data_IF_021262764512
#
_entry.id   IF_021262764512
#
_cell.length_a   1.000
_cell.length_b   1.000
_cell.length_c   1.000
_cell.angle_alpha   90.00
_cell.angle_beta   90.00
_cell.angle_gamma   90.00
#
_symmetry.space_group_name_H-M   'P 1'
#
loop_
_entity.id
_entity.type
_entity.pdbx_description
1 polymer ?
#
# COMPACT_ATOMS: atom_id res chain seq x y z
N UNK A 1 79.51 7.26 19.86
CA UNK A 1 78.54 6.67 19.73
C UNK A 1 78.93 6.01 18.72
N UNK A 2 78.36 4.99 18.13
CA UNK A 2 78.44 4.17 16.43
C UNK A 2 76.97 3.44 16.23
N UNK A 3 77.07 3.05 14.72
CA UNK A 3 75.80 2.77 14.04
C UNK A 3 74.58 2.93 15.01
N UNK A 4 74.11 4.18 14.77
CA UNK A 4 73.17 4.99 15.48
C UNK A 4 72.10 4.76 14.77
N UNK A 5 70.78 4.03 14.85
CA UNK A 5 69.42 3.67 14.45
C UNK A 5 68.76 4.87 14.89
N UNK A 6 67.64 5.53 13.74
CA UNK A 6 66.44 5.50 14.71
C UNK A 6 65.16 5.24 13.92
N UNK A 7 63.99 4.65 15.17
CA UNK A 7 63.05 3.80 14.58
C UNK A 7 62.17 4.97 14.71
N UNK A 8 60.65 5.04 14.29
CA UNK A 8 59.50 5.91 14.93
C UNK A 8 58.18 5.44 14.29
N UNK A 9 57.46 4.83 15.45
CA UNK A 9 56.25 3.92 15.71
C UNK A 9 54.95 5.03 15.89
N UNK A 10 54.37 5.46 14.98
CA UNK A 10 52.77 5.88 14.86
C UNK A 10 51.68 4.50 14.90
N UNK A 11 50.86 5.40 16.20
CA UNK A 11 49.70 5.00 16.74
C UNK A 11 48.80 5.95 16.41
N UNK A 12 47.30 5.80 16.43
CA UNK A 12 46.35 6.39 16.55
C UNK A 12 46.14 6.76 17.84
N UNK A 13 45.41 7.26 18.34
CA UNK A 13 44.85 7.93 20.02
C UNK A 13 44.35 6.31 20.63
N UNK A 14 43.91 5.40 19.92
CA UNK A 14 43.39 4.15 20.30
C UNK A 14 44.16 3.05 20.81
N UNK A 15 45.30 3.34 19.93
CA UNK A 15 46.66 2.48 20.13
C UNK A 15 46.71 1.77 19.10
N UNK A 16 45.93 1.61 17.92
CA UNK A 16 46.11 0.70 17.29
C UNK A 16 47.23 1.08 15.76
N UNK A 17 48.10 0.30 14.79
CA UNK A 17 48.95 0.93 14.35
C UNK A 17 48.87 1.96 13.03
N UNK A 18 49.48 2.91 12.58
CA UNK A 18 49.35 3.58 12.10
C UNK A 18 50.64 3.65 11.21
N UNK A 19 50.85 4.38 9.94
CA UNK A 19 51.86 4.26 8.74
C UNK A 19 52.29 5.25 8.14
N UNK A 20 53.66 5.65 9.13
CA UNK A 20 54.35 7.19 8.40
C UNK A 20 54.70 7.05 6.80
N UNK A 21 53.79 8.00 6.19
CA UNK A 21 54.24 8.31 4.82
C UNK A 21 55.23 8.62 4.58
N UNK A 22 56.63 9.27 5.27
CA UNK A 22 58.02 8.85 4.98
C UNK A 22 58.67 9.06 6.21
N UNK A 23 59.87 8.35 6.41
CA UNK A 23 61.09 8.67 7.17
C UNK A 23 61.16 7.51 8.46
N UNK A 24 61.48 7.49 9.44
CA UNK A 24 62.15 8.45 9.98
C UNK A 24 63.67 8.87 8.74
N UNK A 25 63.74 9.56 8.42
CA UNK A 25 65.05 9.81 7.47
C UNK A 25 66.27 10.92 7.68
N UNK A 26 67.27 10.73 8.30
CA UNK A 26 68.40 11.28 8.15
C UNK A 26 68.80 12.97 7.80
N UNK A 27 68.53 14.12 8.32
CA UNK A 27 68.89 15.25 7.88
C UNK A 27 70.12 15.61 7.79
N UNK A 28 70.41 15.57 6.44
CA UNK A 28 71.71 16.33 5.34
C UNK A 28 72.35 17.33 5.48
N UNK A 29 71.34 18.49 6.80
CA UNK A 29 72.03 19.71 7.30
C UNK A 29 72.98 19.21 8.45
N UNK A 30 72.91 17.98 9.27
CA UNK A 30 73.61 17.89 10.42
C UNK A 30 75.19 17.92 10.30
N UNK A 31 75.54 18.10 11.50
CA UNK A 31 77.17 18.10 11.31
C UNK A 31 77.77 16.64 11.51
N UNK A 32 76.87 15.72 12.52
CA UNK A 32 77.43 14.71 12.55
C UNK A 32 77.83 13.70 11.06
N UNK A 33 78.21 12.86 11.39
CA UNK A 33 78.35 11.69 10.40
C UNK A 33 76.97 11.09 10.50
N UNK A 34 76.43 10.44 9.34
CA UNK A 34 74.91 9.53 9.73
C UNK A 34 75.52 8.28 10.37
N UNK A 35 74.99 7.34 11.40
CA UNK A 35 75.05 6.36 12.03
C UNK A 35 76.40 6.64 13.31
N UNK A 36 77.04 8.07 13.22
CA UNK A 36 78.11 8.33 13.70
C UNK A 36 77.74 9.97 15.45
N UNK A 37 77.90 9.72 16.06
CA UNK A 37 77.28 10.63 17.31
C UNK A 37 78.57 10.74 18.37
N UNK A 38 79.96 12.08 18.22
CA UNK A 38 80.41 11.89 18.81
C UNK A 38 80.00 12.63 20.04
N UNK A 39 80.63 12.92 21.13
CA UNK A 39 80.77 13.87 22.18
C UNK A 39 80.41 15.21 21.69
N UNK A 40 79.33 15.64 22.33
CA UNK A 40 78.77 16.76 22.02
C UNK A 40 78.15 17.10 20.90
N UNK A 41 77.85 16.17 20.22
CA UNK A 41 77.04 16.27 18.55
C UNK A 41 75.44 16.16 18.67
N UNK A 42 75.11 16.85 17.88
CA UNK A 42 73.63 16.25 17.82
C UNK A 42 73.42 16.12 16.41
N UNK A 43 72.30 14.99 15.81
CA UNK A 43 71.51 14.79 14.71
C UNK A 43 70.32 14.98 15.00
N UNK A 44 69.70 15.47 13.99
CA UNK A 44 68.28 15.63 13.53
C UNK A 44 67.74 14.73 12.68
N UNK A 45 66.79 14.25 12.53
CA UNK A 45 66.17 13.21 11.90
C UNK A 45 64.27 13.67 11.86
N UNK A 46 64.15 12.75 10.54
CA UNK A 46 62.43 13.69 10.14
C UNK A 46 61.63 12.82 9.41
N UNK A 47 60.59 12.79 10.46
CA UNK A 47 59.52 11.67 9.43
C UNK A 47 58.01 12.48 9.00
N UNK A 48 57.27 11.80 8.09
CA UNK A 48 56.07 12.47 7.94
C UNK A 48 54.64 11.87 7.96
N UNK A 49 53.85 12.34 8.52
CA UNK A 49 52.24 11.37 8.08
C UNK A 49 51.66 12.20 8.07
N UNK A 50 50.86 11.63 6.82
CA UNK A 50 49.38 11.95 6.07
C UNK A 50 48.11 11.60 7.53
N UNK A 51 47.53 12.77 7.49
CA UNK A 51 46.49 12.44 8.30
C UNK A 51 45.23 11.14 7.56
N UNK A 52 45.44 10.01 7.95
CA UNK A 52 44.51 9.39 7.22
C UNK A 52 42.91 9.06 8.20
N UNK A 53 42.31 8.26 7.26
CA UNK A 53 40.46 8.04 7.84
C UNK A 53 40.97 7.21 9.15
N UNK A 54 41.71 6.55 9.72
CA UNK A 54 41.35 5.75 10.94
C UNK A 54 42.02 6.66 12.01
N UNK A 55 43.19 7.86 11.90
CA UNK A 55 43.53 8.85 12.62
C UNK A 55 42.22 9.83 12.92
N UNK A 56 41.76 10.29 11.84
CA UNK A 56 40.63 11.16 12.19
C UNK A 56 39.46 10.29 12.85
N UNK A 57 39.31 9.21 12.70
CA UNK A 57 38.40 8.58 13.60
C UNK A 57 38.67 8.60 15.01
N UNK A 58 39.80 7.96 15.00
CA UNK A 58 40.05 8.08 16.48
C UNK A 58 40.20 9.62 17.37
N UNK A 59 40.65 10.12 16.77
CA UNK A 59 40.52 11.64 16.76
C UNK A 59 42.37 12.37 17.36
N UNK A 60 42.97 11.52 17.00
CA UNK A 60 44.56 11.60 17.28
C UNK A 60 45.13 10.77 16.96
N UNK A 61 46.64 10.80 17.03
CA UNK A 61 47.66 9.93 16.93
C UNK A 61 48.82 10.49 17.61
N UNK A 62 49.93 9.26 18.25
CA UNK A 62 50.57 9.04 19.04
C UNK A 62 51.84 8.84 18.65
N UNK A 63 52.83 9.30 18.39
CA UNK A 63 54.10 9.26 17.67
C UNK A 63 55.26 9.01 18.51
N UNK A 64 55.91 8.23 18.92
CA UNK A 64 56.77 7.51 19.80
C UNK A 64 58.40 7.31 18.92
N UNK A 65 59.46 7.92 19.18
CA UNK A 65 60.63 8.14 18.31
C UNK A 65 61.53 7.09 19.20
N UNK A 66 62.36 6.50 18.82
CA UNK A 66 63.11 5.64 19.54
C UNK A 66 64.46 5.33 18.75
N UNK A 67 65.99 5.73 19.56
CA UNK A 67 67.13 5.80 19.07
C UNK A 67 68.04 4.52 19.52
N UNK A 68 68.69 3.48 18.73
CA UNK A 68 69.64 2.50 19.40
C UNK A 68 71.55 2.50 18.68
N UNK A 69 71.86 2.36 19.56
CA UNK A 69 73.34 2.71 19.19
C UNK A 69 74.18 1.75 19.65
N UNK A 70 75.37 1.64 19.94
CA UNK A 70 76.96 1.29 20.11
C UNK A 70 77.95 2.48 20.71
N UNK A 71 77.86 2.18 22.02
CA UNK A 71 79.18 2.36 22.88
C UNK A 71 80.95 1.93 22.06
N UNK A 72 81.74 3.11 22.78
CA UNK A 72 82.89 2.65 22.06
C UNK A 72 83.51 1.39 22.49
N UNK A 73 82.70 0.30 23.60
CA UNK A 73 82.94 -1.16 23.74
C UNK A 73 82.33 -2.24 23.16
N UNK A 74 81.37 -1.33 22.49
CA UNK A 74 80.33 -2.27 21.52
C UNK A 74 78.87 -2.85 22.00
N UNK A 75 78.64 -2.23 23.52
CA UNK A 75 77.67 -2.28 24.41
C UNK A 75 76.59 -1.65 23.38
N UNK A 76 75.31 -2.36 23.25
CA UNK A 76 73.98 -1.27 23.18
C UNK A 76 73.38 -0.07 24.42
N UNK A 77 73.39 0.89 23.25
CA UNK A 77 73.10 1.77 23.90
C UNK A 77 71.31 2.45 23.54
N UNK A 78 70.24 2.13 24.19
CA UNK A 78 68.56 2.70 23.59
C UNK A 78 68.51 4.15 24.58
N UNK A 79 67.51 3.97 23.99
CA UNK A 79 66.71 5.61 24.29
C UNK A 79 65.36 5.48 23.92
N UNK A 80 64.31 5.23 24.68
CA UNK A 80 62.69 5.60 24.46
C UNK A 80 62.08 6.62 24.49
N UNK A 81 61.55 7.68 24.96
CA UNK A 81 61.72 9.16 25.67
C UNK A 81 60.66 10.05 25.06
N UNK A 82 60.69 10.08 23.93
CA UNK A 82 60.08 11.28 22.67
C UNK A 82 58.25 10.63 22.13
N UNK A 83 57.20 10.77 23.49
CA UNK A 83 55.89 10.13 22.98
C UNK A 83 55.20 11.36 22.79
N UNK A 84 54.90 11.97 21.45
CA UNK A 84 53.85 13.45 21.76
C UNK A 84 53.01 12.59 20.68
N UNK A 85 51.75 13.16 21.84
CA UNK A 85 50.35 12.71 21.57
C UNK A 85 49.52 13.90 21.00
N UNK A 86 48.90 14.21 19.53
CA UNK A 86 48.22 14.86 19.30
C UNK A 86 46.63 14.53 19.10
N UNK A 87 45.96 14.48 20.07
CA UNK A 87 44.79 14.48 20.57
C UNK A 87 43.76 15.36 19.32
N UNK A 88 43.98 15.97 18.98
CA UNK A 88 43.06 17.53 18.40
C UNK A 88 42.71 17.35 17.50
N UNK A 89 42.42 16.19 16.50
CA UNK A 89 41.86 16.06 15.11
C UNK A 89 40.01 16.35 15.66
N UNK A 90 40.09 16.99 15.02
CA UNK A 90 38.26 17.60 15.25
C UNK A 90 37.63 16.44 14.39
N UNK A 91 36.14 15.90 15.56
CA UNK A 91 35.53 15.08 14.96
C UNK A 91 34.15 15.47 14.77
N UNK A 92 33.30 15.32 13.45
CA UNK A 92 32.25 15.64 13.39
C UNK A 92 31.15 14.29 12.40
N UNK A 93 30.40 14.16 13.66
CA UNK A 93 29.78 12.89 12.69
C UNK A 93 28.45 13.67 12.32
N UNK A 94 27.91 13.55 10.64
CA UNK A 94 27.04 13.95 10.73
C UNK A 94 26.33 13.11 9.27
N UNK A 95 24.99 13.07 8.82
CA UNK A 95 24.40 12.18 8.32
C UNK A 95 23.21 13.17 7.78
N UNK A 96 23.26 13.06 6.26
CA UNK A 96 21.69 13.66 5.55
C UNK A 96 20.86 12.28 4.87
N UNK A 97 19.66 12.34 4.90
CA UNK A 97 18.52 11.20 4.18
C UNK A 97 17.65 11.95 3.55
N UNK A 98 17.77 11.90 2.14
CA UNK A 98 16.25 11.83 1.34
C UNK A 98 15.75 10.78 0.60
N UNK A 99 14.71 11.77 0.70
CA UNK A 99 13.58 10.48 0.26
C UNK A 99 12.64 11.39 -1.26
N UNK A 100 12.91 10.30 -2.14
CA UNK A 100 11.64 10.55 -3.31
C UNK A 100 11.04 9.27 -3.65
N UNK A 101 10.25 9.50 -4.26
CA UNK A 101 8.73 9.44 -4.90
C UNK A 101 8.42 8.96 -6.68
N UNK A 102 8.02 7.91 -7.18
CA UNK A 102 7.84 8.22 -8.58
C UNK A 102 6.92 6.86 -8.57
N UNK A 103 5.75 7.21 -9.51
CA UNK A 103 4.62 6.51 -9.75
C UNK A 103 4.74 5.81 -11.36
N UNK A 104 5.10 4.39 -10.92
CA UNK A 104 4.71 3.83 -12.11
C UNK A 104 2.85 3.45 -12.43
N UNK A 105 2.50 4.07 -13.37
CA UNK A 105 1.08 4.01 -13.53
C UNK A 105 0.98 3.18 -15.29
N UNK A 106 -0.44 2.77 -14.57
CA UNK A 106 -0.86 1.36 -14.97
C UNK A 106 -1.50 1.80 -16.48
N UNK A 107 -1.64 2.52 -16.84
CA UNK A 107 -2.10 3.31 -18.24
C UNK A 107 -3.23 3.97 -18.38
N UNK A 108 -3.69 4.03 -17.12
CA UNK A 108 -4.86 5.15 -16.66
C UNK A 108 -4.49 6.38 -16.63
N UNK A 109 -3.49 7.03 -16.50
CA UNK A 109 -3.00 8.58 -16.67
C UNK A 109 -3.42 8.91 -15.57
N UNK A 110 -4.14 8.11 -13.59
CA UNK A 110 -4.24 8.30 -12.72
C UNK A 110 -3.38 7.47 -11.57
N UNK A 111 -3.01 7.82 -11.07
CA UNK A 111 -2.49 7.43 -9.05
C UNK A 111 -3.75 7.03 -9.07
N UNK A 112 -3.69 5.82 -8.56
CA UNK A 112 -4.77 4.65 -8.63
C UNK A 112 -4.57 3.48 -7.70
N UNK A 113 -5.36 2.57 -7.97
CA UNK A 113 -5.06 0.82 -7.09
C UNK A 113 -4.50 0.35 -8.42
N UNK A 114 -3.81 -0.64 -7.94
CA UNK A 114 -2.61 -1.19 -8.53
C UNK A 114 -1.64 -0.44 -9.38
N UNK A 115 -1.44 0.62 -9.53
CA UNK A 115 0.01 1.78 -9.52
C UNK A 115 1.03 1.30 -8.41
N UNK A 116 2.21 1.37 -9.07
CA UNK A 116 3.50 1.02 -8.22
C UNK A 116 4.03 2.23 -7.92
N UNK A 117 4.02 2.78 -6.87
CA UNK A 117 4.99 3.94 -5.76
C UNK A 117 6.39 3.14 -5.67
N UNK A 118 7.71 3.90 -6.66
CA UNK A 118 9.03 3.47 -6.38
C UNK A 118 9.33 4.62 -5.66
N UNK A 119 9.88 4.08 -4.63
CA UNK A 119 10.92 5.05 -3.85
C UNK A 119 12.36 4.75 -3.68
N UNK A 120 13.08 6.42 -2.99
CA UNK A 120 14.53 5.76 -3.87
C UNK A 120 15.02 6.54 -2.27
N UNK A 121 15.88 6.36 -1.46
CA UNK A 121 16.15 6.69 -0.33
C UNK A 121 18.03 6.97 -0.03
N UNK A 122 18.30 8.44 -0.33
CA UNK A 122 19.84 8.57 -0.33
C UNK A 122 20.27 8.82 0.98
N UNK A 123 21.28 7.88 1.14
CA UNK A 123 21.79 8.44 3.19
C UNK A 123 23.05 9.11 2.54
N UNK A 124 23.81 10.22 3.21
CA UNK A 124 24.99 10.52 2.73
C UNK A 124 25.74 10.90 4.09
N UNK A 125 27.17 10.38 4.18
CA UNK A 125 28.16 11.27 5.12
C UNK A 125 28.11 12.41 5.05
N UNK A 126 27.55 13.37 5.84
CA UNK A 126 28.38 14.96 5.52
C UNK A 126 29.19 15.40 6.50
N UNK A 127 29.80 14.79 7.37
CA UNK A 127 30.70 14.42 8.31
C UNK A 127 32.27 14.35 7.75
N UNK A 128 33.31 14.13 8.80
CA UNK A 128 34.41 13.91 8.82
C UNK A 128 35.07 12.61 9.26
N UNK A 129 33.74 12.09 9.69
CA UNK A 129 34.20 10.41 10.71
C UNK A 129 34.13 9.99 9.67
N UNK A 130 34.08 7.73 9.83
CA UNK A 130 33.36 7.01 9.18
C UNK A 130 31.88 6.94 9.76
N UNK A 131 31.11 6.42 9.31
CA UNK A 131 29.98 6.20 9.54
C UNK A 131 29.54 4.28 9.16
N UNK A 132 29.63 3.73 10.58
CA UNK A 132 29.13 2.34 10.32
C UNK A 132 27.71 1.53 10.50
N UNK A 133 27.53 0.29 10.49
CA UNK A 133 26.08 -0.34 10.46
C UNK A 133 24.76 0.84 9.80
N UNK A 134 25.44 1.34 9.26
CA UNK A 134 24.22 2.15 8.25
C UNK A 134 23.00 0.88 8.43
N UNK A 135 21.91 1.62 8.84
CA UNK A 135 20.75 0.86 8.74
C UNK A 135 19.15 2.00 8.67
N UNK A 136 18.32 1.34 7.82
CA UNK A 136 17.16 2.08 7.49
C UNK A 136 15.68 1.46 7.86
N UNK A 137 14.87 2.67 8.75
CA UNK A 137 13.91 1.96 9.11
C UNK A 137 12.72 2.76 7.90
N UNK A 138 11.18 2.37 7.53
CA UNK A 138 10.60 3.30 6.89
C UNK A 138 9.34 3.13 7.82
N UNK A 139 8.52 4.30 7.19
CA UNK A 139 7.39 4.24 7.76
C UNK A 139 6.15 4.76 6.57
N UNK A 140 5.61 3.85 5.95
CA UNK A 140 4.47 4.20 5.25
C UNK A 140 3.17 4.90 6.36
N UNK A 141 2.32 5.73 5.67
CA UNK A 141 1.15 6.80 6.39
C UNK A 141 0.19 6.91 5.16
N UNK A 142 -1.24 6.84 5.45
CA UNK A 142 -2.12 6.89 4.47
C UNK A 142 -2.82 7.60 4.91
N UNK A 143 -3.18 8.81 3.85
CA UNK A 143 -4.11 10.08 3.64
C UNK A 143 -3.70 11.48 4.51
N UNK A 144 -2.70 11.41 5.75
CA UNK A 144 -2.31 12.16 6.75
C UNK A 144 -0.65 12.01 7.59
N UNK A 145 0.05 12.71 7.23
CA UNK A 145 1.07 12.83 8.16
C UNK A 145 1.25 12.25 9.68
N UNK A 146 0.29 12.56 10.36
CA UNK A 146 -0.02 12.17 11.57
C UNK A 146 -1.00 11.27 11.60
N UNK A 147 -1.15 10.29 10.78
CA UNK A 147 -1.96 8.84 10.84
C UNK A 147 -0.94 7.96 11.33
N UNK A 148 -1.73 6.63 11.75
CA UNK A 148 -0.83 5.35 12.40
C UNK A 148 0.34 5.23 11.35
N UNK A 149 1.19 4.45 11.58
CA UNK A 149 1.94 3.79 10.21
C UNK A 149 1.37 2.41 9.82
N UNK A 150 1.33 2.38 8.66
CA UNK A 150 0.46 1.02 8.52
C UNK A 150 1.44 -0.06 8.07
N UNK A 151 1.63 -0.94 8.36
CA UNK A 151 2.07 -1.95 8.28
C UNK A 151 1.78 -2.51 6.53
N UNK A 152 3.04 -2.66 5.94
CA UNK A 152 3.13 -2.88 4.38
C UNK A 152 4.39 -3.90 3.92
N UNK A 153 4.67 -4.72 5.20
CA UNK A 153 5.37 -5.76 4.83
C UNK A 153 4.87 -6.93 3.94
N UNK A 154 3.60 -6.82 3.82
CA UNK A 154 2.96 -7.75 2.61
C UNK A 154 3.01 -7.30 1.19
N UNK A 155 2.93 -5.70 1.11
CA UNK A 155 2.85 -5.43 -0.35
C UNK A 155 4.46 -4.59 -0.51
N UNK A 156 5.82 -5.23 0.14
CA UNK A 156 6.74 -4.70 -0.50
C UNK A 156 7.28 -5.42 -1.25
N UNK A 157 7.93 -4.92 -2.46
CA UNK A 157 8.72 -5.55 -3.47
C UNK A 157 8.35 -7.04 -3.87
N UNK A 158 8.70 -7.23 -5.33
CA UNK A 158 8.42 -8.90 -6.16
C UNK A 158 9.20 -9.57 -5.16
N UNK A 159 9.05 -10.48 -4.71
CA UNK A 159 9.95 -11.70 -3.72
C UNK A 159 11.61 -11.76 -4.70
N UNK A 160 12.45 -11.67 -3.99
CA UNK A 160 13.47 -11.73 -4.62
C UNK A 160 14.59 -10.21 -4.68
N UNK A 161 14.25 -9.26 -4.78
CA UNK A 161 15.20 -8.26 -3.80
C UNK A 161 15.09 -7.97 -2.54
N UNK A 162 16.71 -7.98 -2.30
CA UNK A 162 16.90 -7.72 -0.73
C UNK A 162 17.47 -6.19 -0.73
N UNK A 163 16.72 -5.34 -0.51
CA UNK A 163 16.59 -4.38 -0.74
C UNK A 163 17.61 -3.68 0.60
N UNK A 164 17.85 -3.97 1.28
CA UNK A 164 18.62 -3.11 2.43
C UNK A 164 20.20 -3.93 2.89
N UNK A 165 20.77 -4.35 1.51
CA UNK A 165 21.88 -5.28 1.71
C UNK A 165 23.38 -4.78 1.17
N UNK A 166 23.14 -2.86 0.92
CA UNK A 166 24.19 -1.99 0.41
C UNK A 166 25.16 -2.24 1.94
N UNK A 167 26.13 -1.47 1.60
CA UNK A 167 27.67 -1.16 2.47
C UNK A 167 26.96 -0.46 3.78
N UNK A 168 27.20 -1.30 4.43
CA UNK A 168 26.61 -0.37 5.55
C UNK A 168 27.96 0.62 6.12
N UNK A 169 28.72 1.02 5.45
CA UNK A 169 30.04 1.93 6.15
C UNK A 169 30.10 2.91 5.16
N UNK A 170 30.23 4.48 5.48
CA UNK A 170 29.63 5.41 4.58
C UNK A 170 31.51 6.40 5.19
N UNK A 171 32.16 6.05 4.06
CA UNK A 171 33.28 7.03 4.14
C UNK A 171 32.76 8.22 4.36
N UNK A 172 33.94 10.22 4.69
CA UNK A 172 33.16 11.16 4.64
C UNK A 172 32.93 11.30 3.23
N UNK A 173 31.87 12.03 2.61
CA UNK A 173 30.93 12.47 1.60
C UNK A 173 30.76 11.50 0.64
N UNK A 174 30.64 9.76 1.23
CA UNK A 174 29.85 8.74 0.23
C UNK A 174 28.43 9.12 0.71
N UNK A 175 27.77 8.06 -0.31
CA UNK A 175 26.44 8.65 -0.09
C UNK A 175 26.13 6.32 -0.81
N UNK A 176 24.87 6.21 -0.02
CA UNK A 176 24.40 4.79 -0.16
C UNK A 176 22.99 5.07 -0.48
N UNK A 177 22.11 4.00 -1.84
CA UNK A 177 21.06 4.74 -2.14
C UNK A 177 20.46 3.05 -1.82
N UNK A 178 19.28 3.51 -1.51
CA UNK A 178 17.87 2.52 -1.22
C UNK A 178 16.82 2.40 -2.01
N UNK A 179 16.34 1.47 -2.53
CA UNK A 179 15.44 1.50 -3.19
C UNK A 179 14.16 0.76 -2.62
N UNK A 180 12.65 0.92 -3.10
CA UNK A 180 11.80 0.31 -2.73
C UNK A 180 10.56 0.18 -2.71
N UNK A 181 9.60 -0.82 -2.77
CA UNK A 181 8.19 -0.32 -3.80
C UNK A 181 6.69 -0.86 -2.99
N UNK A 182 6.18 0.31 -3.41
CA UNK A 182 4.20 0.05 -2.73
C UNK A 182 3.43 -0.06 -3.81
N UNK A 183 2.78 -1.39 -3.77
CA UNK A 183 1.62 -1.35 -4.64
C UNK A 183 0.10 -0.36 -4.12
N UNK A 184 -0.21 0.52 -4.89
CA UNK A 184 -1.79 0.88 -4.53
C UNK A 184 -2.44 0.38 -4.02
N UNK A 185 -2.97 -0.09 -2.95
CA UNK A 185 -4.50 -0.24 -2.98
C UNK A 185 -5.88 0.03 -2.59
N UNK A 186 -6.45 -0.96 -2.47
CA UNK A 186 -8.21 0.23 -2.43
C UNK A 186 -8.18 1.46 -0.93
N UNK A 187 -7.32 0.68 0.22
CA UNK A 187 -7.49 1.38 1.12
C UNK A 187 -6.75 2.53 1.23
N UNK A 188 -5.01 2.16 0.47
CA UNK A 188 -4.42 3.47 0.11
C UNK A 188 -5.33 4.30 -0.84
N UNK A 189 -5.93 3.86 -1.96
CA UNK A 189 -6.47 4.94 -2.86
C UNK A 189 -7.71 5.72 -1.90
N UNK A 190 -8.98 5.26 -1.34
CA UNK A 190 -9.26 5.62 -0.61
C UNK A 190 -9.19 6.83 0.10
N UNK A 191 -7.92 6.83 0.62
CA UNK A 191 -7.35 8.30 2.15
C UNK A 191 -6.80 8.97 0.86
N UNK A 192 -6.50 8.69 -0.34
CA UNK A 192 -6.66 9.87 -1.20
C UNK A 192 -5.06 10.56 -1.17
N UNK A 193 -3.68 10.16 -0.35
CA UNK A 193 -2.71 10.02 -0.22
C UNK A 193 -2.01 8.87 0.43
N UNK A 194 -0.68 8.40 -0.38
CA UNK A 194 0.38 7.64 0.05
C UNK A 194 1.31 8.67 0.84
N UNK A 195 1.98 8.72 2.30
CA UNK A 195 3.11 9.41 2.88
C UNK A 195 4.07 8.46 2.97
N UNK A 196 5.32 8.75 3.13
CA UNK A 196 6.35 7.90 3.36
C UNK A 196 7.59 8.90 3.78
N UNK A 197 8.13 8.11 5.02
CA UNK A 197 9.23 8.73 5.64
C UNK A 197 10.28 7.86 6.29
N UNK A 198 11.32 7.56 5.72
CA UNK A 198 12.55 6.92 6.11
C UNK A 198 13.30 7.22 7.69
N UNK A 199 13.91 6.69 8.20
CA UNK A 199 15.01 6.52 9.53
C UNK A 199 15.99 6.36 9.43
N UNK A 200 17.25 6.91 8.98
CA UNK A 200 18.32 6.17 8.92
C UNK A 200 18.90 6.50 10.01
N UNK A 201 19.66 4.70 10.64
CA UNK A 201 20.55 5.12 11.51
C UNK A 201 22.28 4.60 11.47
N UNK A 202 22.84 5.21 12.29
CA UNK A 202 24.39 4.91 11.89
C UNK A 202 25.23 4.74 13.10
N UNK A 203 26.41 4.14 13.22
CA UNK A 203 27.09 4.20 14.62
C UNK A 203 28.13 5.10 13.85
N UNK A 204 28.94 5.91 15.20
CA UNK A 204 30.02 6.52 14.73
C UNK A 204 31.19 6.25 15.88
N UNK A 205 32.46 6.61 15.05
CA UNK A 205 33.16 6.46 16.04
C UNK A 205 33.61 7.42 17.55
N UNK A 206 32.58 8.16 17.64
CA UNK A 206 32.50 8.96 19.13
C UNK A 206 31.86 8.44 19.73
N UNK A 207 32.85 8.50 21.44
CA UNK A 207 32.26 8.12 22.42
C UNK A 207 30.95 9.23 22.78
N UNK A 208 30.37 8.80 23.81
CA UNK A 208 29.09 9.98 24.46
C UNK A 208 30.19 10.38 25.88
N UNK A 209 29.85 11.30 26.58
CA UNK A 209 30.38 11.84 27.70
C UNK A 209 30.32 10.51 29.02
N UNK A 210 29.29 9.67 29.01
CA UNK A 210 29.01 8.40 29.70
C UNK A 210 29.87 6.93 29.40
N UNK A 211 30.63 6.93 28.41
CA UNK A 211 31.69 5.97 27.83
C UNK A 211 30.49 5.22 26.82
N UNK A 212 29.26 5.07 26.43
CA UNK A 212 28.86 4.73 25.03
C UNK A 212 28.92 5.11 23.92
N UNK A 213 28.90 4.14 23.29
CA UNK A 213 29.17 4.56 21.57
C UNK A 213 27.90 5.67 21.00
N UNK A 214 28.60 6.53 20.38
CA UNK A 214 27.56 7.74 19.73
C UNK A 214 27.39 6.96 18.48
N UNK A 215 25.70 7.24 18.47
CA UNK A 215 24.62 6.80 16.99
C UNK A 215 23.99 7.85 16.38
N UNK A 216 24.05 7.66 15.28
CA UNK A 216 22.90 8.73 14.43
C UNK A 216 22.23 8.13 14.20
N UNK A 217 20.49 9.53 14.31
CA UNK A 217 19.52 9.22 14.01
C UNK A 217 18.85 9.72 13.33
N UNK A 218 18.60 9.80 11.66
CA UNK A 218 17.99 10.54 11.05
C UNK A 218 16.54 10.65 10.33
N UNK A 219 15.77 11.52 10.10
CA UNK A 219 14.10 11.17 9.36
C UNK A 219 14.48 12.20 7.89
N UNK A 220 14.04 11.22 6.87
CA UNK A 220 13.74 11.95 5.79
C UNK A 220 12.76 13.09 5.82
N UNK A 221 12.95 13.49 4.44
CA UNK A 221 11.78 14.38 4.37
C UNK A 221 10.70 13.01 4.18
N UNK A 222 9.33 13.60 4.08
CA UNK A 222 8.53 13.03 3.97
C UNK A 222 8.34 13.25 1.97
N UNK A 223 8.24 11.55 1.69
CA UNK A 223 7.78 11.61 0.34
C UNK A 223 6.11 11.31 -0.09
N UNK A 224 5.46 12.15 -0.37
CA UNK A 224 3.96 12.27 -0.63
C UNK A 224 3.83 11.90 -2.14
N UNK A 225 2.71 11.06 -1.92
CA UNK A 225 1.87 11.02 -3.43
C UNK A 225 0.77 10.90 -4.02
N UNK A 226 0.09 11.92 -4.27
CA UNK A 226 -1.39 12.31 -4.31
C UNK A 226 -2.02 11.56 -5.36
N UNK A 227 -3.32 11.02 -4.58
CA UNK A 227 -4.34 10.45 -5.23
C UNK A 227 -5.49 11.41 -5.70
N UNK A 228 -6.13 11.11 -6.79
CA UNK A 228 -7.00 11.87 -7.33
C UNK A 228 -8.42 10.75 -7.01
N UNK A 229 -9.55 11.42 -6.56
CA UNK A 229 -11.16 11.09 -6.29
C UNK A 229 -11.28 10.22 -7.52
N UNK A 230 -11.31 9.15 -7.83
CA UNK A 230 -11.91 8.64 -9.08
C UNK A 230 -13.59 8.40 -8.12
N UNK A 231 -14.47 8.82 -8.16
CA UNK A 231 -16.31 7.77 -7.93
C UNK A 231 -16.46 7.12 -9.35
N UNK A 232 -16.82 6.09 -9.06
CA UNK A 232 -17.76 5.04 -9.93
C UNK A 232 -19.08 4.34 -9.45
N UNK A 233 -20.02 4.10 -9.53
CA UNK A 233 -20.85 3.07 -9.00
C UNK A 233 -21.28 2.40 -10.83
N UNK A 234 -21.36 1.14 -10.14
CA UNK A 234 -21.92 -0.38 -11.27
C UNK A 234 -23.39 -0.64 -10.97
N UNK A 235 -23.88 -0.93 -11.53
CA UNK A 235 -25.30 -1.84 -11.05
C UNK A 235 -25.28 -2.96 -12.03
N UNK A 236 -25.44 -3.97 -11.75
CA UNK A 236 -25.98 -5.04 -12.39
C UNK A 236 -27.23 -5.92 -12.16
N UNK A 237 -27.82 -6.50 -12.76
CA UNK A 237 -29.26 -7.38 -12.54
C UNK A 237 -29.45 -8.49 -13.46
N UNK A 238 -29.63 -9.25 -12.70
CA UNK A 238 -30.00 -10.47 -13.40
C UNK A 238 -31.06 -11.53 -12.47
N UNK A 239 -32.04 -12.15 -13.60
CA UNK A 239 -33.56 -12.61 -13.23
C UNK A 239 -32.57 -14.29 -12.88
N UNK A 240 -33.19 -14.24 -11.35
CA UNK A 240 -32.62 -15.73 -10.44
C UNK A 240 -33.70 -16.73 -10.87
N UNK A 241 -34.90 -16.45 -10.52
CA UNK A 241 -35.42 -17.52 -10.47
C UNK A 241 -37.14 -16.90 -11.02
N UNK A 242 -38.07 -17.95 -11.36
CA UNK A 242 -39.58 -17.52 -11.80
C UNK A 242 -39.96 -18.81 -11.40
N UNK A 243 -40.80 -18.28 -10.75
CA UNK A 243 -42.01 -19.09 -10.16
C UNK A 243 -43.27 -19.51 -11.09
N UNK A 244 -43.03 -20.01 -12.13
CA UNK A 244 -44.24 -20.39 -12.89
C UNK A 244 -44.83 -22.18 -12.13
N UNK A 245 -46.33 -21.53 -12.04
CA UNK A 245 -47.04 -22.48 -11.72
C UNK A 245 -46.98 -24.19 -12.33
N UNK A 246 -48.13 -24.55 -12.42
CA UNK A 246 -48.12 -26.17 -13.19
C UNK A 246 -48.35 -26.09 -14.49
N UNK A 247 -48.39 -24.88 -15.09
CA UNK A 247 -48.52 -24.66 -16.58
C UNK A 247 -47.68 -24.25 -17.13
N UNK A 248 -46.29 -24.14 -16.87
CA UNK A 248 -45.12 -23.27 -17.34
C UNK A 248 -45.17 -21.60 -18.14
N UNK A 249 -46.13 -21.11 -17.48
CA UNK A 249 -46.93 -19.72 -18.46
C UNK A 249 -46.45 -18.48 -16.84
N UNK A 250 -46.39 -17.90 -16.70
CA UNK A 250 -46.32 -16.99 -15.69
C UNK A 250 -47.83 -16.18 -15.52
N UNK A 251 -48.52 -16.15 -14.12
CA UNK A 251 -49.89 -16.00 -13.79
C UNK A 251 -50.06 -15.04 -12.86
N UNK A 252 -51.26 -14.65 -12.95
CA UNK A 252 -51.32 -13.27 -11.86
C UNK A 252 -50.84 -14.31 -10.21
N UNK A 253 -50.17 -13.45 -9.66
CA UNK A 253 -50.17 -14.07 -8.02
C UNK A 253 -48.39 -14.82 -8.16
N UNK A 254 -48.29 -15.36 -9.54
CA UNK A 254 -46.88 -15.82 -9.24
C UNK A 254 -45.58 -14.84 -9.55
N UNK A 255 -44.25 -15.27 -9.30
CA UNK A 255 -43.02 -13.98 -8.82
C UNK A 255 -41.97 -14.53 -9.30
N UNK A 256 -41.16 -13.44 -9.75
CA UNK A 256 -39.68 -13.32 -10.43
C UNK A 256 -38.77 -12.78 -9.63
N UNK A 257 -37.97 -13.48 -9.04
CA UNK A 257 -36.76 -13.15 -7.90
C UNK A 257 -35.07 -12.65 -8.72
N UNK A 258 -35.28 -11.45 -9.22
CA UNK A 258 -33.83 -10.59 -9.38
C UNK A 258 -33.24 -10.69 -8.41
N UNK A 259 -31.65 -10.86 -8.62
CA UNK A 259 -30.40 -10.63 -7.96
C UNK A 259 -29.93 -9.16 -8.56
N UNK A 260 -29.79 -8.20 -7.83
CA UNK A 260 -29.32 -6.85 -7.82
C UNK A 260 -27.71 -6.79 -7.47
N UNK A 261 -26.29 -6.43 -8.30
CA UNK A 261 -25.12 -6.38 -7.44
C UNK A 261 -25.07 -4.95 -7.78
N UNK A 262 -24.58 -4.30 -6.78
CA UNK A 262 -23.56 -2.96 -6.97
C UNK A 262 -22.46 -2.86 -6.41
N UNK A 263 -21.89 -2.12 -7.10
CA UNK A 263 -20.39 -2.04 -7.25
C UNK A 263 -19.85 -1.17 -7.58
N UNK A 264 -18.47 -0.50 -6.17
CA UNK A 264 -18.10 0.67 -6.20
C UNK A 264 -16.86 0.28 -7.15
N UNK A 265 -17.02 0.34 -8.59
CA UNK A 265 -15.46 0.35 -9.06
C UNK A 265 -14.88 1.49 -9.45
N UNK A 266 -14.88 2.80 -8.32
CA UNK A 266 -13.78 3.30 -8.32
C UNK A 266 -13.04 3.78 -6.86
N UNK A 267 -12.47 4.35 -6.98
CA UNK A 267 -11.36 4.44 -5.73
C UNK A 267 -11.54 5.40 -4.30
N UNK A 268 -13.09 6.27 -3.99
CA UNK A 268 -13.58 6.69 -3.62
C UNK A 268 -15.31 6.31 -2.88
N UNK A 269 -15.02 5.70 -1.86
CA UNK A 269 -16.08 5.55 -0.71
C UNK A 269 -17.38 6.16 -1.34
N UNK A 270 -18.53 5.61 -1.44
CA UNK A 270 -19.89 6.63 -1.76
C UNK A 270 -20.62 6.28 -0.77
N UNK A 271 -21.44 7.56 -0.70
CA UNK A 271 -22.26 7.32 0.61
C UNK A 271 -24.22 8.00 0.08
N UNK A 272 -24.35 7.87 1.00
CA UNK A 272 -26.39 7.73 0.36
C UNK A 272 -26.71 7.12 -0.55
N UNK A 273 -25.76 5.78 -0.68
CA UNK A 273 -26.34 4.69 -1.90
C UNK A 273 -27.60 4.23 -2.01
N UNK A 274 -28.43 4.62 -3.14
CA UNK A 274 -29.97 3.80 -2.72
C UNK A 274 -29.60 3.53 -4.19
N UNK A 275 -31.29 2.73 -4.53
CA UNK A 275 -31.55 1.70 -5.76
C UNK A 275 -32.84 2.37 -6.01
N UNK A 276 -33.00 2.48 -7.30
CA UNK A 276 -34.53 2.32 -7.64
C UNK A 276 -34.51 1.51 -9.13
N UNK A 277 -35.56 1.13 -8.32
CA UNK A 277 -36.16 -0.27 -9.61
C UNK A 277 -37.29 0.45 -10.19
N UNK A 278 -37.51 0.16 -11.45
CA UNK A 278 -38.55 0.70 -12.38
C UNK A 278 -39.21 -0.53 -13.12
N UNK A 279 -40.37 -1.11 -12.89
CA UNK A 279 -41.01 -2.05 -13.82
C UNK A 279 -42.01 -1.25 -14.80
N UNK A 280 -41.72 -1.53 -16.17
CA UNK A 280 -42.17 -1.19 -16.84
C UNK A 280 -42.96 -2.14 -17.76
N UNK A 281 -44.02 -1.77 -18.94
CA UNK A 281 -44.55 -2.71 -19.91
C UNK A 281 -43.16 -3.03 -21.27
N UNK A 282 -43.35 -4.07 -21.43
CA UNK A 282 -42.66 -3.88 -23.08
C UNK A 282 -42.78 -2.60 -24.06
N UNK A 283 -43.80 -1.46 -24.16
CA UNK A 283 -43.73 -0.63 -24.98
C UNK A 283 -43.22 0.41 -24.05
N UNK A 284 -42.49 0.60 -22.89
CA UNK A 284 -41.41 1.37 -22.15
C UNK A 284 -42.38 2.21 -20.90
N UNK A 285 -44.18 1.92 -20.48
CA UNK A 285 -44.77 2.33 -19.72
C UNK A 285 -44.43 1.61 -18.52
N UNK A 286 -44.36 2.52 -17.19
CA UNK A 286 -44.39 2.36 -15.82
C UNK A 286 -45.61 1.90 -15.46
N UNK A 287 -45.22 0.80 -14.78
CA UNK A 287 -46.59 -0.39 -14.00
C UNK A 287 -46.37 0.82 -12.55
N UNK A 288 -47.82 1.68 -12.22
CA UNK A 288 -48.62 2.38 -11.41
C UNK A 288 -48.04 1.97 -9.89
N UNK A 289 -48.72 0.27 -9.18
CA UNK A 289 -48.24 0.17 -8.33
C UNK A 289 -47.80 -1.73 -8.37
N UNK A 290 -46.94 -1.92 -9.09
CA UNK A 290 -46.19 -3.08 -8.71
C UNK A 290 -46.02 -3.35 -7.39
N UNK A 291 -46.40 -5.09 -6.97
CA UNK A 291 -45.85 -5.32 -5.89
C UNK A 291 -44.44 -5.88 -5.85
N UNK A 292 -43.14 -4.55 -6.08
CA UNK A 292 -41.57 -5.01 -5.80
C UNK A 292 -41.35 -5.08 -4.28
N UNK A 293 -40.43 -6.10 -4.08
CA UNK A 293 -39.76 -5.80 -2.73
C UNK A 293 -38.32 -5.52 -2.78
N UNK A 294 -37.52 -5.03 -2.57
CA UNK A 294 -36.31 -4.97 -2.56
C UNK A 294 -35.60 -5.80 -0.83
N UNK A 295 -34.53 -6.36 -0.82
CA UNK A 295 -34.78 -6.87 0.31
C UNK A 295 -32.46 -7.21 0.21
N UNK A 296 -32.02 -6.45 1.26
CA UNK A 296 -30.43 -6.55 1.17
C UNK A 296 -30.07 -8.16 1.96
N UNK A 297 -28.80 -8.67 0.58
CA UNK A 297 -28.77 -9.80 0.83
C UNK A 297 -27.41 -10.15 1.58
N UNK A 298 -26.21 -9.38 1.24
CA UNK A 298 -25.06 -9.09 1.68
C UNK A 298 -23.80 -8.19 1.16
N UNK A 299 -23.48 -8.31 2.12
CA UNK A 299 -21.58 -7.25 1.47
C UNK A 299 -20.88 -8.05 0.93
N UNK A 300 -19.25 -7.86 0.26
CA UNK A 300 -18.24 -8.55 -0.09
C UNK A 300 -17.25 -8.41 1.48
N UNK A 301 -17.94 -7.13 1.83
CA UNK A 301 -17.25 -7.13 3.31
C UNK A 301 -17.66 -7.67 4.52
N UNK A 302 -19.12 -8.24 4.19
CA UNK A 302 -19.18 -8.86 5.65
C UNK A 302 -19.28 -10.08 5.80
N UNK A 303 -18.83 -10.45 6.99
CA UNK A 303 -18.13 -12.00 7.35
C UNK A 303 -19.46 -13.10 6.46
N UNK A 304 -19.24 -14.26 7.41
CA UNK A 304 -20.11 -15.36 6.95
C UNK A 304 -21.28 -15.23 7.04
N UNK A 305 -22.00 -13.75 8.13
CA UNK A 305 -23.39 -13.59 8.71
C UNK A 305 -23.91 -12.79 8.74
N UNK A 306 -24.31 -11.79 7.87
CA UNK A 306 -24.56 -10.00 8.03
C UNK A 306 -25.93 -10.39 8.48
N UNK A 307 -26.34 -9.11 9.04
CA UNK A 307 -28.56 -8.76 9.24
C UNK A 307 -28.60 -8.41 7.81
N UNK A 308 -30.21 -9.11 7.66
CA UNK A 308 -31.11 -8.92 6.65
C UNK A 308 -31.32 -7.30 6.01
N UNK A 309 -30.91 -6.91 7.20
CA UNK A 309 -31.34 -4.94 7.45
C UNK A 309 -30.77 -4.14 7.34
N UNK A 310 -29.17 -4.28 7.07
CA UNK A 310 -27.95 -3.49 7.78
C UNK A 310 -27.37 -2.85 7.05
N UNK A 311 -27.81 -2.90 5.68
CA UNK A 311 -27.00 -1.84 4.74
C UNK A 311 -26.89 -0.47 5.30
N UNK A 312 -25.41 0.07 5.26
CA UNK A 312 -25.24 0.86 5.77
C UNK A 312 -25.42 2.56 4.92
N UNK A 313 -25.76 2.10 3.44
CA UNK A 313 -25.99 3.15 2.22
C UNK A 313 -24.62 3.65 2.05
N UNK A 314 -23.48 3.20 2.41
CA UNK A 314 -21.95 3.53 2.36
C UNK A 314 -21.86 2.22 1.37
N UNK A 315 -20.95 2.77 0.46
CA UNK A 315 -20.11 1.61 -0.40
C UNK A 315 -18.76 2.06 -0.56
N UNK A 316 -17.55 1.13 0.13
CA UNK A 316 -16.19 1.12 0.22
C UNK A 316 -15.45 1.02 -1.28
N UNK A 317 -14.71 1.55 -1.82
CA UNK A 317 -13.81 0.99 -3.14
C UNK A 317 -13.91 -0.76 -2.96
N UNK A 318 -14.14 -1.21 -4.15
CA UNK A 318 -14.00 -2.60 -4.81
C UNK A 318 -15.15 -3.18 -3.70
N UNK A 319 -16.10 -2.72 -2.84
CA UNK A 319 -17.17 -3.04 -2.43
C UNK A 319 -18.13 -3.82 -3.22
N UNK A 320 -18.73 -4.66 -3.10
CA UNK A 320 -19.81 -5.33 -3.65
C UNK A 320 -20.94 -5.57 -2.70
N UNK A 321 -22.14 -5.06 -3.01
CA UNK A 321 -23.37 -5.29 -2.26
C UNK A 321 -24.41 -5.99 -3.59
N UNK A 322 -25.11 -7.03 -2.68
CA UNK A 322 -26.13 -7.78 -3.44
C UNK A 322 -27.15 -7.17 -2.89
N UNK A 323 -28.66 -7.93 -3.46
CA UNK A 323 -29.88 -7.69 -2.87
C UNK A 323 -31.14 -8.52 -3.99
N UNK A 324 -31.54 -8.88 -3.24
CA UNK A 324 -32.90 -9.58 -3.80
C UNK A 324 -33.90 -8.69 -4.32
N UNK A 325 -35.22 -8.24 -5.56
CA UNK A 325 -35.96 -8.08 -5.56
C UNK A 325 -36.97 -9.21 -6.07
N UNK A 326 -37.82 -9.02 -5.25
CA UNK A 326 -39.51 -9.97 -5.79
C UNK A 326 -40.42 -9.06 -6.34
N UNK A 327 -40.25 -9.41 -7.77
CA UNK A 327 -41.57 -9.05 -8.18
C UNK A 327 -42.94 -10.00 -8.59
N UNK A 328 -43.96 -9.56 -7.93
CA UNK A 328 -45.30 -10.33 -8.27
C UNK A 328 -46.13 -9.65 -9.21
N UNK A 329 -46.26 -11.14 -10.33
CA UNK A 329 -47.02 -10.24 -11.27
C UNK A 329 -48.53 -10.38 -11.07
N UNK A 330 -49.03 -9.24 -11.61
CA UNK A 330 -50.05 -8.53 -11.49
C UNK A 330 -51.17 -8.63 -12.92
N UNK A 331 -52.60 -8.57 -12.94
CA UNK A 331 -53.17 -8.46 -14.14
C UNK A 331 -53.04 -7.76 -15.27
N UNK A 332 -52.12 -6.49 -14.76
CA UNK A 332 -51.45 -5.38 -15.98
C UNK A 332 -50.52 -5.79 -16.49
N UNK A 333 -49.56 -6.55 -15.44
CA UNK A 333 -48.45 -7.27 -16.67
C UNK A 333 -48.78 -8.24 -17.48
N UNK A 334 -49.53 -9.22 -17.14
CA UNK A 334 -50.38 -10.47 -18.18
C UNK A 334 -50.81 -9.84 -18.99
N UNK A 335 -51.55 -8.38 -19.06
CA UNK A 335 -52.15 -7.61 -20.08
C UNK A 335 -51.23 -7.48 -21.14
N UNK A 336 -50.71 -6.62 -20.46
CA UNK A 336 -49.30 -6.23 -21.67
C UNK A 336 -48.30 -7.29 -22.43
N UNK A 337 -48.42 -8.28 -21.67
CA UNK A 337 -47.64 -9.17 -22.64
C UNK A 337 -46.42 -9.68 -21.70
N UNK A 338 -45.68 -8.91 -20.74
CA UNK A 338 -44.79 -8.99 -20.53
C UNK A 338 -44.24 -7.77 -19.48
N UNK A 339 -43.11 -8.17 -18.89
CA UNK A 339 -42.44 -6.64 -18.25
C UNK A 339 -41.12 -6.36 -18.05
N UNK A 340 -40.58 -5.06 -18.23
CA UNK A 340 -38.78 -4.21 -18.38
C UNK A 340 -39.03 -4.18 -17.29
N UNK A 341 -38.16 -5.04 -16.24
CA UNK A 341 -37.26 -4.58 -14.72
C UNK A 341 -36.16 -3.73 -14.80
N UNK A 342 -36.03 -2.07 -14.67
CA UNK A 342 -35.01 -1.37 -14.98
C UNK A 342 -34.43 -0.92 -13.47
N UNK A 343 -33.04 -1.73 -13.54
CA UNK A 343 -32.83 -0.78 -12.01
C UNK A 343 -31.55 -0.20 -12.72
N UNK A 344 -31.54 1.20 -11.47
CA UNK A 344 -30.18 2.65 -11.33
C UNK A 344 -30.38 2.55 -10.01
N UNK A 345 -28.83 2.93 -10.03
CA UNK A 345 -28.24 2.97 -8.68
C UNK A 345 -28.09 4.86 -8.27
N UNK A 346 -28.03 5.37 -7.49
CA UNK A 346 -27.34 6.67 -7.12
C UNK A 346 -26.57 6.70 -5.39
N UNK A 347 -25.29 7.48 -5.51
CA UNK A 347 -24.46 6.90 -4.84
C UNK A 347 -24.13 8.61 -4.54
N UNK A 348 -23.13 9.10 -3.49
CA UNK A 348 -22.44 10.34 -3.77
C UNK A 348 -20.74 10.61 -2.69
N UNK A 349 -20.30 10.68 -3.75
CA UNK A 349 -18.68 11.15 -3.38
C UNK A 349 -18.86 12.86 -2.37
N UNK A 350 -19.33 12.87 -1.40
CA UNK A 350 -19.25 14.34 -0.70
C UNK A 350 -20.85 14.94 -1.32
N UNK A 351 -20.81 15.92 -2.02
CA UNK A 351 -22.20 16.39 -2.44
C UNK A 351 -22.18 16.31 -4.16
N UNK A 352 -21.52 15.52 -4.36
CA UNK A 352 -21.49 15.07 -5.56
C UNK A 352 -22.46 13.77 -6.02
N UNK A 353 -23.27 13.88 -6.73
CA UNK A 353 -24.43 12.43 -7.36
C UNK A 353 -23.58 11.91 -8.41
N UNK A 354 -23.40 10.80 -7.60
CA UNK A 354 -23.27 9.79 -9.63
C UNK A 354 -24.85 8.73 -9.62
N UNK A 355 -24.94 8.78 -11.00
CA UNK A 355 -26.02 7.61 -11.33
C UNK A 355 -25.35 6.22 -11.99
N UNK A 356 -25.71 5.40 -11.25
CA UNK A 356 -25.10 4.23 -12.51
C UNK A 356 -25.41 3.94 -13.74
N UNK A 357 -24.79 3.15 -14.60
CA UNK A 357 -25.78 3.11 -16.01
C UNK A 357 -26.80 2.44 -15.50
N UNK A 358 -28.10 2.34 -16.44
CA UNK A 358 -29.23 1.15 -15.95
C UNK A 358 -29.18 0.10 -16.33
N UNK A 359 -29.43 -1.26 -15.19
CA UNK A 359 -29.36 -2.71 -16.06
C UNK A 359 -30.82 -2.82 -16.10
N UNK A 360 -31.02 -3.45 -16.52
CA UNK A 360 -32.48 -3.64 -17.65
C UNK A 360 -32.59 -5.55 -18.16
N UNK A 361 -33.76 -5.98 -17.53
CA UNK A 361 -34.28 -7.39 -17.58
C UNK A 361 -35.22 -7.24 -17.91
N UNK A 362 -35.49 -8.31 -19.15
CA UNK A 362 -37.04 -8.87 -20.30
C UNK A 362 -37.80 -9.68 -19.86
N UNK A 363 -38.83 -9.85 -19.60
CA UNK A 363 -39.13 -11.25 -19.18
C UNK A 363 -40.95 -11.16 -19.36
N UNK A 364 -40.97 -12.01 -20.25
CA UNK A 364 -42.54 -12.22 -21.59
C UNK A 364 -43.06 -12.83 -20.62
N UNK A 365 -44.67 -12.30 -20.40
CA UNK A 365 -45.61 -13.08 -19.62
C UNK A 365 -46.74 -13.87 -20.81
N UNK A 366 -46.77 -15.22 -21.10
CA UNK A 366 -48.06 -15.58 -22.13
C UNK A 366 -49.45 -15.38 -21.20
N UNK A 367 -50.15 -14.49 -21.89
CA UNK A 367 -51.22 -14.20 -21.92
C UNK A 367 -52.68 -15.63 -22.02
N UNK A 368 -53.20 -16.54 -21.06
CA UNK A 368 -53.60 -17.67 -21.35
C UNK A 368 -55.52 -17.44 -21.36
N UNK A 369 -56.17 -16.75 -22.35
CA UNK A 369 -57.64 -15.54 -22.53
C UNK A 369 -58.49 -17.14 -22.10
N UNK A 370 -59.39 -17.50 -20.95
CA UNK A 370 -60.64 -17.99 -21.08
C UNK A 370 -61.48 -17.52 -21.19
N UNK A 371 -62.26 -17.93 -22.14
CA UNK A 371 -63.51 -17.27 -22.12
C UNK A 371 -65.14 -18.49 -21.51
N UNK A 372 -65.57 -17.90 -20.49
CA UNK A 372 -66.42 -18.35 -19.84
C UNK A 372 -67.69 -18.41 -20.28
N UNK A 373 -69.10 -18.77 -21.46
CA UNK A 373 -70.10 -18.51 -21.94
C UNK A 373 -71.27 -19.29 -20.78
N UNK A 374 -71.69 -18.84 -19.85
CA UNK A 374 -72.84 -19.49 -19.07
C UNK A 374 -74.40 -18.46 -19.85
N UNK A 375 -75.24 -19.54 -20.51
CA UNK A 375 -76.38 -19.65 -20.66
C UNK A 375 -77.57 -20.12 -19.68
N UNK A 376 -78.15 -18.83 -18.95
CA UNK A 376 -79.32 -18.86 -18.66
C UNK A 376 -80.28 -19.13 -19.78
N UNK A 377 -81.59 -20.33 -18.98
CA UNK A 377 -82.68 -20.52 -19.67
C UNK A 377 -83.79 -20.23 -18.73
N UNK A 378 -85.04 -19.25 -18.89
CA UNK A 378 -85.56 -19.43 -17.72
C UNK A 378 -87.03 -19.95 -18.51
N UNK A 379 -87.45 -21.36 -17.96
CA UNK A 379 -88.70 -21.60 -18.84
C UNK A 379 -90.22 -20.74 -17.53
N UNK A 380 -90.87 -19.93 -18.30
CA UNK A 380 -91.85 -19.40 -17.67
C UNK A 380 -93.20 -20.57 -18.30
N UNK A 381 -93.76 -21.38 -17.22
CA UNK A 381 -94.66 -22.45 -17.39
C UNK A 381 -95.60 -21.47 -17.01
N UNK A 382 -96.50 -21.01 -19.00
CA UNK A 382 -98.00 -20.21 -19.00
C UNK A 382 -98.69 -21.60 -18.53
N UNK A 383 -100.15 -21.63 -18.35
CA UNK A 383 -100.92 -22.46 -18.22
C UNK A 383 -101.09 -23.46 -17.77
N UNK A 384 -102.62 -23.69 -16.61
CA UNK A 384 -103.13 -25.02 -16.24
C UNK A 384 -104.46 -24.48 -17.39
N UNK A 385 -104.62 -25.83 -18.22
CA UNK A 385 -105.57 -26.13 -19.00
C UNK A 385 -105.44 -26.59 -20.50
N UNK A 386 -105.67 -28.20 -19.69
CA UNK A 386 -106.14 -28.70 -21.50
C UNK A 386 -106.42 -30.60 -20.87
N UNK A 387 -107.08 -31.09 -20.46
CA UNK A 387 -107.01 -32.23 -20.56
C UNK A 387 -107.15 -33.00 -22.24
N UNK A 388 -107.85 -34.01 -22.13
CA UNK A 388 -107.70 -34.63 -23.73
C UNK A 388 -106.75 -34.48 -24.71
N UNK A 389 -105.71 -35.23 -24.85
CA UNK A 389 -105.02 -36.14 -25.47
C UNK A 389 -103.75 -36.90 -25.09
N UNK A 390 -103.92 -37.81 -24.51
CA UNK A 390 -102.66 -38.41 -24.83
C UNK A 390 -102.14 -39.26 -25.67
N UNK A 391 -101.13 -39.35 -26.74
CA UNK A 391 -100.17 -40.55 -26.84
C UNK A 391 -98.86 -40.36 -26.28
N UNK A 392 -98.91 -41.20 -25.42
CA UNK A 392 -97.42 -41.24 -24.81
C UNK A 392 -96.46 -41.71 -25.83
N UNK A 393 -95.57 -41.95 -26.74
CA UNK A 393 -94.64 -43.50 -27.05
C UNK A 393 -94.28 -43.49 -26.28
N UNK A 394 -94.23 -45.28 -26.10
CA UNK A 394 -93.35 -46.16 -25.33
C UNK A 394 -91.41 -45.70 -25.17
N UNK A 395 -91.05 -45.32 -26.15
CA UNK A 395 -89.62 -45.43 -26.67
C UNK A 395 -88.60 -44.10 -26.62
N UNK A 396 -89.62 -42.69 -25.25
CA UNK A 396 -88.95 -41.53 -24.90
C UNK A 396 -88.32 -42.10 -23.26
N UNK A 397 -87.94 -43.17 -22.73
CA UNK A 397 -87.00 -43.62 -21.69
C UNK A 397 -85.73 -43.44 -22.11
N UNK A 398 -84.94 -42.47 -21.59
CA UNK A 398 -83.38 -42.15 -21.85
C UNK A 398 -82.75 -43.22 -20.39
N UNK A 399 -81.72 -43.57 -20.90
CA UNK A 399 -80.74 -44.50 -19.78
C UNK A 399 -79.44 -43.33 -20.30
#
# INVERSE_FOLDING_TARGET
>A
LTGVTVSDTILDSAGEALTLTSGPTYDTSNTATEGILDVGESATYSATFVITQQAVNAGGVSNTASVTSKDPEGTDVTDSTDSAIEDLIPRTAAMTVVKTASVDDNGDEKNGVGDVIQYTVTVTNTGNVTLTDVDLSDELRLGSSTANVEDNTGNDSPAGVNLWTQDQTLLPGESATYVAWYIIDDTAASSGKVINTAIATADTPLTSADGSNQTLSVTSNEAVVDIAPIPSILVEKETTTVSSGANSILDVGETILYTITLTNDGNTTLTGVSITDVVNDLDGTAFTTPTNTITYTGSSLDGSDPPADSFSNTLAPSEVVTFEALLTIDQAMVDAGGVVNTVSAVGYSGTDQLTSSASTDETLIAASPALTVTKTATVDHVGSADEDNRVVREDDRIY
#
